data_IF_288488299166
#
_entry.id   IF_288488299166
#
_cell.length_a   1.000
_cell.length_b   1.000
_cell.length_c   1.000
_cell.angle_alpha   90.00
_cell.angle_beta   90.00
_cell.angle_gamma   90.00
#
_symmetry.space_group_name_H-M   'P 1'
#
loop_
_entity.id
_entity.type
_entity.pdbx_description
1 polymer ?
#
# COMPACT_ATOMS: atom_id res chain seq x y z
N UNK A 1 10.47 -0.85 -11.74
CA UNK A 1 10.27 0.40 -10.68
C UNK A 1 9.82 -0.42 -8.64
N UNK A 2 8.96 -0.76 -9.37
CA UNK A 2 8.20 -1.78 -8.29
C UNK A 2 9.34 -2.62 -7.12
N UNK A 3 9.91 -3.72 -8.47
CA UNK A 3 10.85 -4.47 -8.10
C UNK A 3 11.78 -4.28 -7.22
N UNK A 4 12.48 -3.09 -8.02
CA UNK A 4 13.87 -1.80 -6.86
C UNK A 4 13.50 -1.53 -5.83
N UNK A 5 12.40 -1.06 -5.92
CA UNK A 5 11.72 -0.35 -4.41
C UNK A 5 11.62 -1.06 -3.36
N UNK A 6 11.07 -2.64 -3.98
CA UNK A 6 10.93 -3.61 -3.10
C UNK A 6 12.21 -4.31 -2.30
N UNK A 7 12.84 -4.19 -3.21
CA UNK A 7 14.14 -4.43 -2.78
C UNK A 7 15.66 -4.34 -2.35
N UNK A 8 15.26 -2.49 -2.24
CA UNK A 8 16.26 -1.75 -1.38
C UNK A 8 15.73 -1.59 -0.21
N UNK A 9 14.72 -2.46 0.15
CA UNK A 9 14.15 -2.87 1.19
C UNK A 9 14.91 -3.49 2.56
N UNK A 10 15.57 -2.77 3.66
CA UNK A 10 16.62 -3.80 4.58
C UNK A 10 15.51 -3.99 5.64
N UNK A 11 14.25 -3.23 5.97
CA UNK A 11 13.58 -3.91 7.43
C UNK A 11 12.45 -4.56 6.40
N UNK A 12 12.75 -5.27 5.58
CA UNK A 12 11.23 -6.30 5.01
C UNK A 12 10.61 -5.15 4.13
N UNK A 13 9.03 -5.56 4.02
CA UNK A 13 8.02 -5.30 3.28
C UNK A 13 6.49 -5.94 3.66
N UNK A 14 5.60 -5.26 3.60
CA UNK A 14 4.31 -5.44 3.49
C UNK A 14 3.94 -5.58 2.54
N UNK A 15 3.17 -6.58 1.89
CA UNK A 15 2.31 -6.99 0.72
C UNK A 15 0.61 -6.61 1.50
N UNK A 16 0.15 -5.33 0.96
CA UNK A 16 -1.33 -5.27 1.57
C UNK A 16 -2.35 -5.43 0.47
N UNK A 17 -2.78 -6.07 0.72
CA UNK A 17 -4.87 -6.47 -0.42
C UNK A 17 -5.32 -6.95 0.09
N UNK A 18 -6.97 -6.59 -0.11
CA UNK A 18 -8.26 -6.96 0.23
C UNK A 18 -8.72 -7.66 -0.87
N UNK A 19 -8.07 -8.48 -1.72
CA UNK A 19 -8.46 -8.93 -2.86
C UNK A 19 -9.36 -8.37 -3.87
N UNK A 20 -9.73 -8.80 -4.49
CA UNK A 20 -10.67 -8.12 -5.82
C UNK A 20 -11.92 -7.30 -5.63
N UNK A 21 -12.20 -8.35 -4.26
CA UNK A 21 -13.87 -7.70 -4.14
C UNK A 21 -13.96 -6.41 -3.23
N UNK A 22 -13.37 -5.89 -2.62
CA UNK A 22 -12.85 -4.92 -1.77
C UNK A 22 -11.80 -3.57 -2.41
N UNK A 23 -12.49 -2.89 -2.29
CA UNK A 23 -12.21 -1.80 -2.96
C UNK A 23 -11.69 -0.61 -1.77
N UNK A 24 -10.16 -0.70 -1.44
CA UNK A 24 -10.20 -0.05 0.23
C UNK A 24 -10.28 1.54 -0.09
N UNK A 25 -9.90 1.99 -1.65
CA UNK A 25 -10.29 3.37 -2.28
C UNK A 25 -11.50 3.86 -1.53
N UNK A 26 -12.61 3.14 -1.72
CA UNK A 26 -13.96 3.70 -0.80
C UNK A 26 -14.43 3.47 0.01
N UNK A 27 -13.35 3.65 1.14
CA UNK A 27 -13.52 3.26 2.78
C UNK A 27 -13.98 4.78 3.32
N UNK A 28 -14.36 4.97 4.33
CA UNK A 28 -14.38 6.50 4.80
C UNK A 28 -13.20 6.79 5.87
N UNK A 29 -13.20 8.46 5.15
CA UNK A 29 -11.90 8.90 4.90
C UNK A 29 -11.12 9.09 6.77
N UNK A 30 -11.78 8.71 7.63
CA UNK A 30 -11.42 8.27 9.18
C UNK A 30 -10.79 7.11 8.98
N UNK A 31 -11.49 6.10 8.45
CA UNK A 31 -10.92 4.83 8.63
C UNK A 31 -9.74 4.91 7.15
N UNK A 32 -9.45 5.63 6.10
CA UNK A 32 -8.15 5.13 5.64
C UNK A 32 -7.15 6.12 6.05
N UNK A 33 -7.87 7.47 7.18
CA UNK A 33 -6.38 8.03 7.99
C UNK A 33 -5.81 7.38 9.10
N UNK A 34 -6.80 6.25 9.37
CA UNK A 34 -5.99 5.20 10.52
C UNK A 34 -5.19 4.48 9.67
N UNK A 35 -5.95 3.88 9.19
CA UNK A 35 -4.64 2.76 8.01
C UNK A 35 -3.36 3.55 7.91
N UNK A 36 -3.33 5.10 6.93
CA UNK A 36 -2.27 5.84 6.89
C UNK A 36 -1.61 5.76 7.91
N UNK A 37 -2.03 6.47 9.47
CA UNK A 37 -1.28 6.40 10.09
C UNK A 37 -0.80 5.63 10.92
N UNK A 38 -1.35 3.89 10.63
CA UNK A 38 -0.25 2.65 11.34
C UNK A 38 0.82 2.52 10.03
N UNK A 39 0.42 3.17 8.70
CA UNK A 39 1.62 2.34 7.79
C UNK A 39 2.64 3.19 7.71
N UNK A 40 2.57 4.64 8.63
CA UNK A 40 3.67 5.57 8.91
C UNK A 40 4.20 5.39 9.74
N UNK A 41 3.22 4.62 10.97
CA UNK A 41 4.48 4.28 12.35
C UNK A 41 4.94 3.13 12.23
N UNK A 42 5.11 1.83 10.98
CA UNK A 42 5.89 0.57 10.79
C UNK A 42 6.69 0.76 10.08
N UNK A 43 7.21 2.30 9.80
CA UNK A 43 8.40 3.09 8.52
C UNK A 43 9.50 2.40 10.23
N UNK A 44 10.58 2.26 9.20
CA UNK A 44 10.87 2.18 7.84
C UNK A 44 10.47 0.79 6.97
N UNK A 45 9.40 -0.37 7.92
CA UNK A 45 8.84 -1.39 7.11
C UNK A 45 8.37 -0.33 5.68
N UNK A 46 8.32 -0.68 4.44
CA UNK A 46 8.17 -0.75 2.81
C UNK A 46 6.14 -1.53 2.86
N UNK A 47 5.09 -0.80 2.61
CA UNK A 47 4.15 -1.17 2.37
C UNK A 47 3.75 -1.31 1.05
N UNK A 48 3.28 -2.25 -0.13
CA UNK A 48 2.97 -2.01 -1.56
C UNK A 48 1.56 -2.45 -1.02
N UNK A 49 0.54 -1.42 -1.25
CA UNK A 49 -0.43 -1.58 -1.05
C UNK A 49 -1.32 -1.98 -2.65
N UNK A 50 -2.29 -2.79 -2.91
CA UNK A 50 -2.99 -2.42 -4.09
C UNK A 50 -4.62 -1.74 -3.62
N UNK A 51 -4.72 -1.00 -4.50
CA UNK A 51 -5.84 -0.12 -4.79
C UNK A 51 -6.22 0.11 -5.83
N UNK A 52 -7.44 -0.29 -6.31
CA UNK A 52 -8.30 -0.24 -7.70
C UNK A 52 -7.99 1.00 -8.62
N UNK A 53 -8.55 1.90 -8.22
CA UNK A 53 -8.38 3.82 -8.58
C UNK A 53 -7.98 4.28 -7.60
N UNK A 54 -6.24 4.59 -8.28
CA UNK A 54 -5.52 5.58 -7.81
C UNK A 54 -6.16 6.95 -7.37
N UNK A 55 -6.66 7.24 -8.77
CA UNK A 55 -7.54 9.16 -8.34
C UNK A 55 -8.49 9.19 -7.42
N UNK A 56 -9.30 8.03 -6.84
CA UNK A 56 -10.62 7.93 -5.85
C UNK A 56 -9.53 7.41 -4.58
N UNK A 57 -8.53 7.78 -4.28
CA UNK A 57 -7.63 7.36 -3.12
C UNK A 57 -7.47 8.94 -2.22
N UNK A 58 -7.64 8.78 -0.87
CA UNK A 58 -7.43 9.40 -0.19
C UNK A 58 -6.19 10.05 0.02
N UNK A 59 -5.61 11.68 -0.42
CA UNK A 59 -4.44 11.91 -0.19
C UNK A 59 -3.94 11.60 1.12
N UNK A 60 -2.54 12.33 1.17
CA UNK A 60 -1.53 12.07 1.98
C UNK A 60 -1.31 10.69 2.91
N UNK A 61 -0.77 10.18 1.37
CA UNK A 61 -0.30 8.66 1.91
C UNK A 61 1.06 8.92 2.21
N UNK A 62 1.36 7.89 3.41
CA UNK A 62 2.87 7.73 3.89
C UNK A 62 4.14 7.25 2.52
N UNK A 63 4.91 8.30 2.88
CA UNK A 63 6.12 7.75 1.74
C UNK A 63 6.94 6.65 2.07
N UNK A 64 6.33 5.31 3.22
CA UNK A 64 6.68 4.29 2.76
C UNK A 64 5.75 3.41 2.27
N UNK A 65 5.08 4.05 1.51
CA UNK A 65 3.86 3.07 0.82
C UNK A 65 3.80 3.61 -0.71
N UNK A 66 3.47 2.13 -1.41
CA UNK A 66 3.33 2.98 -2.73
C UNK A 66 2.55 1.22 -3.07
N UNK A 67 1.55 2.65 -4.28
CA UNK A 67 0.18 1.83 -4.41
C UNK A 67 0.32 1.24 -5.86
N UNK A 68 -0.21 0.25 -6.11
CA UNK A 68 -0.49 -0.29 -7.82
C UNK A 68 -1.74 -0.39 -7.23
N UNK A 69 -2.25 -0.44 -8.53
CA UNK A 69 -3.60 -1.15 -9.46
C UNK A 69 -3.62 -2.90 -9.67
N UNK A 70 -2.19 -2.95 -9.82
CA UNK A 70 -2.23 -4.47 -10.39
C UNK A 70 -0.52 -4.70 -9.81
N UNK A 71 -0.52 -5.39 -9.30
CA UNK A 71 0.72 -6.65 -8.48
C UNK A 71 0.92 -7.97 -8.74
N UNK A 72 2.04 -8.52 -9.49
CA UNK A 72 1.98 -10.03 -9.42
C UNK A 72 2.47 -10.74 -8.76
N UNK A 73 1.29 -11.07 -7.72
CA UNK A 73 1.35 -11.48 -6.55
C UNK A 73 2.32 -12.75 -6.26
N UNK A 74 2.34 -13.61 -6.63
CA UNK A 74 3.66 -14.58 -7.16
C UNK A 74 5.07 -14.67 -7.26
N UNK A 75 5.05 -13.05 -7.96
CA UNK A 75 6.13 -12.40 -7.92
C UNK A 75 6.95 -11.76 -6.74
N UNK A 76 5.50 -11.76 -5.86
CA UNK A 76 6.29 -10.80 -4.41
C UNK A 76 6.31 -11.49 -3.05
N UNK A 77 5.51 -12.62 -3.07
CA UNK A 77 5.26 -13.77 -1.87
C UNK A 77 6.51 -14.99 -2.27
#
# INVERSE_FOLDING_TARGET
EIEKWLNESTSGLIYFTLGSMVNIETFPEPTMKAIYSVFERIAPVRVLMKVANKSALLPGLPDNVMISSWIPQVAVL
#
